data_IF_365167499156
#
_entry.id   IF_365167499156
#
_cell.length_a   1.000
_cell.length_b   1.000
_cell.length_c   1.000
_cell.angle_alpha   90.00
_cell.angle_beta   90.00
_cell.angle_gamma   90.00
#
_symmetry.space_group_name_H-M   'P 1'
#
loop_
_entity.id
_entity.type
_entity.pdbx_description
1 polymer ?
#
# COMPACT_ATOMS: atom_id res chain seq x y z
N UNK A 1 20.04 -9.79 17.35
CA UNK A 1 19.89 -10.12 15.87
C UNK A 1 19.83 -8.38 15.62
N UNK A 2 21.16 -7.92 15.00
CA UNK A 2 21.21 -6.59 14.74
C UNK A 2 19.96 -6.29 13.54
N UNK A 3 19.14 -5.38 13.82
CA UNK A 3 18.22 -5.26 12.48
C UNK A 3 18.64 -3.55 11.99
N UNK A 4 18.86 -3.35 10.72
CA UNK A 4 19.03 -2.46 9.99
C UNK A 4 18.43 -1.22 9.83
N UNK A 5 18.22 -0.24 10.33
CA UNK A 5 16.98 0.49 9.89
C UNK A 5 17.45 1.26 8.42
N UNK A 6 16.48 1.10 7.40
CA UNK A 6 17.02 2.17 6.23
C UNK A 6 16.66 3.26 6.05
N UNK A 7 15.41 3.35 6.52
CA UNK A 7 14.19 4.84 6.59
C UNK A 7 13.21 4.84 7.41
N UNK A 8 13.36 6.03 8.22
CA UNK A 8 12.09 6.28 9.27
C UNK A 8 11.21 7.90 8.38
N UNK A 9 9.83 7.26 8.10
CA UNK A 9 8.97 8.00 7.93
C UNK A 9 8.83 9.32 8.61
N UNK A 10 8.79 10.73 8.20
CA UNK A 10 9.00 11.86 8.68
C UNK A 10 7.38 12.31 8.53
N UNK A 11 6.65 12.40 9.53
CA UNK A 11 5.10 12.85 9.51
C UNK A 11 5.33 14.56 9.44
N UNK A 12 3.90 14.73 8.11
CA UNK A 12 4.07 16.35 7.97
C UNK A 12 3.65 16.74 9.09
N UNK A 13 3.83 18.75 8.83
CA UNK A 13 3.55 18.94 10.36
C UNK A 13 2.05 19.35 10.59
N UNK A 14 1.33 18.24 11.45
CA UNK A 14 -0.39 18.26 11.47
C UNK A 14 -0.90 19.46 11.67
N UNK A 15 -0.62 19.77 13.15
CA UNK A 15 -0.59 21.27 13.69
C UNK A 15 -0.93 22.17 12.58
N UNK A 16 -0.16 22.51 11.67
CA UNK A 16 -0.52 22.93 10.54
C UNK A 16 -1.80 22.86 9.67
N UNK A 17 -1.97 21.93 9.09
CA UNK A 17 -2.84 21.44 8.57
C UNK A 17 -4.34 21.61 9.69
N UNK A 18 -3.85 20.87 10.82
CA UNK A 18 -5.55 21.37 11.78
C UNK A 18 -5.85 22.88 11.87
N UNK A 19 -5.15 23.54 12.26
CA UNK A 19 -4.67 24.79 12.26
C UNK A 19 -5.29 25.59 11.12
N UNK A 20 -5.59 25.07 9.76
CA UNK A 20 -5.67 25.50 8.66
C UNK A 20 -7.68 25.27 8.60
N UNK A 21 -7.82 23.70 8.86
CA UNK A 21 -9.24 23.60 9.03
C UNK A 21 -9.82 24.24 9.85
N UNK A 22 -9.72 24.35 11.24
CA UNK A 22 -10.12 25.16 12.30
C UNK A 22 -10.24 26.67 11.75
N UNK A 23 -9.29 27.41 10.87
CA UNK A 23 -9.46 28.72 10.58
C UNK A 23 -10.46 28.83 9.69
N UNK A 24 -10.71 27.78 8.57
CA UNK A 24 -11.30 27.93 7.57
C UNK A 24 -13.21 27.53 8.41
N UNK A 25 -13.20 27.00 8.96
CA UNK A 25 -14.29 26.21 10.01
C UNK A 25 -14.69 28.23 10.70
N UNK A 26 -13.73 28.82 10.96
CA UNK A 26 -13.96 30.47 11.51
C UNK A 26 -14.30 31.39 10.24
N UNK A 27 -13.42 31.13 9.10
CA UNK A 27 -13.60 32.28 8.10
C UNK A 27 -14.68 32.15 7.08
N UNK A 28 -15.19 30.96 6.91
CA UNK A 28 -16.06 30.57 6.05
C UNK A 28 -17.18 31.51 6.61
N UNK A 29 -17.99 31.02 7.72
CA UNK A 29 -18.70 31.12 8.54
C UNK A 29 -18.97 33.05 8.43
N UNK A 30 -17.80 33.60 8.50
CA UNK A 30 -17.95 35.06 8.97
C UNK A 30 -18.18 35.70 7.81
N UNK A 31 -18.03 34.63 6.47
CA UNK A 31 -17.64 35.81 5.40
C UNK A 31 -19.03 35.60 4.59
N UNK A 32 -20.28 34.30 5.21
CA UNK A 32 -20.92 34.10 4.78
C UNK A 32 -21.94 34.81 5.60
N UNK A 33 -21.80 35.04 6.66
CA UNK A 33 -22.16 36.68 7.60
C UNK A 33 -22.62 37.55 6.65
N UNK A 34 -21.17 38.02 6.64
CA UNK A 34 -20.94 39.45 5.85
C UNK A 34 -21.60 39.63 4.38
N UNK A 35 -21.84 38.80 3.58
CA UNK A 35 -22.39 38.55 2.28
C UNK A 35 -23.52 38.58 2.94
N UNK A 36 -24.66 38.17 3.80
CA UNK A 36 -25.39 38.35 3.78
C UNK A 36 -26.54 39.46 4.59
N UNK A 37 -25.31 40.16 5.71
CA UNK A 37 -25.44 41.74 5.95
C UNK A 37 -25.85 42.93 4.52
N UNK A 38 -24.61 42.18 4.40
CA UNK A 38 -24.32 43.33 2.63
C UNK A 38 -25.93 43.06 1.49
N UNK A 39 -26.42 41.58 1.42
CA UNK A 39 -27.68 41.63 1.10
C UNK A 39 -29.00 42.05 1.50
N UNK A 40 -29.08 42.92 2.83
CA UNK A 40 -29.98 42.96 3.69
C UNK A 40 -30.52 42.06 4.16
N UNK A 41 -30.69 40.74 3.72
CA UNK A 41 -31.37 39.24 4.22
C UNK A 41 -31.23 38.88 5.82
N UNK A 42 -30.53 39.95 6.49
CA UNK A 42 -30.38 39.51 7.92
C UNK A 42 -31.26 40.34 8.75
N UNK A 43 -32.77 39.26 8.79
CA UNK A 43 -33.60 39.59 9.60
C UNK A 43 -33.32 38.92 11.25
N UNK A 44 -33.49 39.99 12.19
CA UNK A 44 -32.74 39.32 13.53
C UNK A 44 -32.91 38.06 13.84
N UNK A 45 -33.70 37.19 13.23
CA UNK A 45 -34.98 36.47 13.68
C UNK A 45 -34.00 34.72 13.82
N UNK A 46 -33.07 34.90 13.91
CA UNK A 46 -32.75 33.03 13.70
C UNK A 46 -31.47 32.12 13.32
N UNK A 47 -30.87 33.34 12.36
CA UNK A 47 -29.46 32.40 11.37
C UNK A 47 -28.48 32.40 12.17
N UNK A 48 -28.07 33.53 13.02
CA UNK A 48 -27.17 33.65 14.02
C UNK A 48 -26.58 32.38 14.66
N UNK A 49 -27.68 31.95 15.51
CA UNK A 49 -27.24 31.08 16.24
C UNK A 49 -26.35 29.43 15.16
N UNK A 50 -27.14 29.04 14.54
CA UNK A 50 -26.57 28.00 13.38
C UNK A 50 -25.28 28.24 13.02
N UNK A 51 -24.48 29.42 12.47
CA UNK A 51 -23.43 29.67 11.95
C UNK A 51 -22.38 29.68 13.20
N UNK A 52 -22.44 29.71 14.48
CA UNK A 52 -21.77 29.32 15.58
C UNK A 52 -21.79 28.28 15.95
N UNK A 53 -22.97 27.55 15.48
CA UNK A 53 -22.77 25.87 15.93
C UNK A 53 -21.62 25.16 14.95
N UNK A 54 -21.42 25.78 13.97
CA UNK A 54 -20.37 25.03 12.65
C UNK A 54 -18.88 25.31 12.99
N UNK A 55 -18.46 26.50 13.93
CA UNK A 55 -17.12 26.81 14.77
C UNK A 55 -16.63 25.45 15.18
N UNK A 56 -18.03 24.98 16.16
CA UNK A 56 -17.13 24.14 17.37
C UNK A 56 -17.19 22.24 16.57
N UNK A 57 -18.14 22.42 15.48
CA UNK A 57 -17.77 21.43 14.79
C UNK A 57 -16.56 20.83 14.09
N UNK A 58 -15.98 21.90 13.23
CA UNK A 58 -14.87 21.87 12.62
C UNK A 58 -13.71 21.86 14.09
N UNK A 59 -14.13 22.23 15.32
CA UNK A 59 -12.55 22.31 16.24
C UNK A 59 -12.90 20.75 16.27
N UNK A 60 -14.21 20.37 16.46
CA UNK A 60 -13.70 18.70 16.82
C UNK A 60 -13.60 17.63 15.76
N UNK A 61 -13.98 18.24 14.76
CA UNK A 61 -13.36 17.45 13.50
C UNK A 61 -11.69 17.86 13.41
N UNK A 62 -10.94 18.61 13.55
CA UNK A 62 -9.81 19.08 13.23
C UNK A 62 -9.29 18.70 14.89
N UNK A 63 -9.78 18.11 15.56
CA UNK A 63 -8.81 17.77 16.75
C UNK A 63 -9.28 16.28 17.20
N UNK A 64 -10.08 15.43 16.00
CA UNK A 64 -10.28 14.11 16.11
C UNK A 64 -9.08 13.56 15.17
N UNK A 65 -9.31 14.58 13.42
CA UNK A 65 -7.96 14.12 13.02
C UNK A 65 -6.68 14.27 13.35
N UNK A 66 -6.63 15.55 14.56
CA UNK A 66 -5.08 15.28 15.13
C UNK A 66 -4.41 14.69 16.07
N UNK A 67 -5.52 13.93 16.74
CA UNK A 67 -5.20 12.71 17.50
C UNK A 67 -5.40 11.53 16.86
N UNK A 68 -6.56 11.13 15.81
CA UNK A 68 -6.30 10.10 14.64
C UNK A 68 -4.73 10.13 14.33
N UNK A 69 -4.16 11.22 13.82
CA UNK A 69 -3.01 11.11 12.81
C UNK A 69 -1.57 11.34 13.49
N UNK A 70 -1.13 12.12 14.74
CA UNK A 70 -0.53 12.67 15.26
C UNK A 70 0.67 11.19 15.85
N UNK A 71 -0.13 9.78 15.80
CA UNK A 71 0.69 9.16 16.05
C UNK A 71 1.38 8.04 14.96
N UNK A 72 1.18 8.59 13.82
CA UNK A 72 1.44 7.75 12.68
C UNK A 72 3.03 7.69 12.57
N UNK A 73 4.07 6.79 12.74
CA UNK A 73 4.94 6.21 12.51
C UNK A 73 5.33 4.91 11.56
N UNK A 74 6.39 5.40 10.42
CA UNK A 74 6.26 4.57 9.90
C UNK A 74 8.48 4.03 9.94
N UNK A 75 8.79 2.69 9.68
CA UNK A 75 9.70 3.07 9.82
C UNK A 75 10.39 1.55 8.95
N UNK A 76 11.16 1.25 8.20
CA UNK A 76 11.48 0.26 7.30
C UNK A 76 13.39 0.22 7.48
N UNK A 77 13.33 -1.08 7.99
CA UNK A 77 14.53 -1.70 7.61
C UNK A 77 14.71 -2.86 6.78
N UNK A 78 15.68 -3.45 6.88
CA UNK A 78 16.60 -4.71 5.83
C UNK A 78 15.11 -6.12 5.86
N UNK A 79 14.43 -6.48 7.32
CA UNK A 79 13.31 -7.27 7.43
C UNK A 79 12.07 -6.96 7.39
N UNK A 80 11.83 -5.78 7.84
CA UNK A 80 10.40 -5.53 8.06
C UNK A 80 10.04 -4.67 8.05
N UNK A 81 8.67 -3.65 7.60
CA UNK A 81 8.09 -2.65 7.72
C UNK A 81 7.38 -2.74 9.38
N UNK A 82 7.47 -1.90 9.71
CA UNK A 82 7.18 -1.60 11.39
C UNK A 82 6.26 0.12 11.60
N UNK A 83 5.58 0.13 12.44
CA UNK A 83 5.25 1.24 12.91
C UNK A 83 3.48 1.19 13.18
N UNK A 84 3.03 2.43 13.42
CA UNK A 84 1.82 2.72 13.42
C UNK A 84 1.01 4.04 12.55
N UNK A 85 -0.35 3.24 12.01
CA UNK A 85 -1.01 3.61 11.35
C UNK A 85 -1.97 4.65 12.05
N UNK A 86 -2.66 5.33 11.07
CA UNK A 86 -4.10 5.72 11.17
C UNK A 86 -4.58 4.99 12.70
N UNK A 87 -4.95 6.22 13.61
CA UNK A 87 -5.80 6.18 14.86
C UNK A 87 -5.32 4.84 15.95
N UNK A 88 -3.52 4.99 15.78
CA UNK A 88 -2.87 3.80 16.72
C UNK A 88 -2.96 2.52 15.78
N UNK A 89 -3.58 2.10 15.26
CA UNK A 89 -3.25 0.84 14.78
C UNK A 89 -1.58 0.54 14.41
N UNK A 90 -1.23 -0.25 15.55
CA UNK A 90 0.30 -0.94 14.93
C UNK A 90 0.54 -1.79 14.37
N UNK A 91 1.33 -1.66 13.30
CA UNK A 91 1.59 -2.28 11.86
C UNK A 91 3.15 -3.16 12.33
N UNK A 92 3.38 -4.41 12.15
CA UNK A 92 4.53 -5.05 12.17
C UNK A 92 4.49 -5.87 10.69
N UNK A 93 5.10 -5.88 9.54
CA UNK A 93 5.24 -6.54 8.13
C UNK A 93 6.25 -6.62 7.95
N UNK A 94 6.46 -8.03 7.96
CA UNK A 94 7.81 -8.66 7.63
C UNK A 94 7.62 -8.52 6.13
N UNK A 95 9.33 -8.57 5.89
CA UNK A 95 9.27 -7.76 4.29
C UNK A 95 8.65 -9.26 3.36
N UNK A 96 8.86 -10.48 3.56
CA UNK A 96 8.19 -11.91 3.09
C UNK A 96 6.89 -11.61 2.75
N UNK A 97 5.78 -10.75 4.06
CA UNK A 97 4.41 -10.45 4.12
C UNK A 97 4.31 -9.34 2.82
N UNK A 98 5.00 -8.78 2.44
CA UNK A 98 4.65 -7.16 1.40
C UNK A 98 4.86 -7.93 0.04
N UNK A 99 3.64 -7.58 -0.72
CA UNK A 99 3.68 -7.93 -2.07
C UNK A 99 3.81 -6.60 -2.93
N UNK A 100 3.16 -5.55 -2.72
CA UNK A 100 3.38 -4.80 -3.80
C UNK A 100 3.53 -3.31 -2.63
N UNK A 101 4.52 -1.72 -2.51
CA UNK A 101 3.81 -0.94 -2.62
C UNK A 101 3.57 0.34 -3.42
N UNK A 102 2.73 0.89 -2.93
CA UNK A 102 2.26 2.11 -3.47
C UNK A 102 2.02 3.55 -3.44
N UNK A 103 1.41 4.48 -4.06
CA UNK A 103 1.35 5.76 -3.32
C UNK A 103 0.39 5.66 -2.82
N UNK A 104 -0.41 6.98 -2.12
CA UNK A 104 -2.10 6.94 -1.61
C UNK A 104 -2.40 8.21 -1.53
N UNK A 105 -3.51 8.68 -0.88
CA UNK A 105 -3.93 10.25 -1.09
C UNK A 105 -2.96 10.76 0.07
N UNK A 106 -3.10 12.31 0.40
CA UNK A 106 -2.55 12.91 1.42
C UNK A 106 -0.68 12.92 1.43
N UNK A 107 -0.48 12.39 0.36
CA UNK A 107 1.04 12.21 0.17
C UNK A 107 1.69 11.03 1.66
N UNK A 108 0.47 10.14 1.24
CA UNK A 108 0.67 8.75 1.93
C UNK A 108 1.29 7.39 0.82
N UNK A 109 1.99 6.59 1.51
CA UNK A 109 2.20 5.08 1.25
C UNK A 109 0.83 3.91 1.22
N UNK A 110 0.67 3.05 0.73
CA UNK A 110 0.01 1.87 1.01
C UNK A 110 1.20 1.03 0.77
N UNK A 111 0.95 -0.35 1.40
CA UNK A 111 1.49 -1.49 1.41
C UNK A 111 0.40 -2.30 1.35
N UNK A 112 0.88 -3.04 0.56
CA UNK A 112 -0.37 -4.08 0.38
C UNK A 112 0.35 -5.60 0.64
N UNK A 113 -0.19 -6.31 1.21
CA UNK A 113 -0.03 -7.99 1.75
C UNK A 113 -1.15 -8.71 1.07
N UNK A 114 -1.25 -10.19 1.12
CA UNK A 114 -2.00 -10.90 0.61
C UNK A 114 -3.30 -10.95 1.66
N UNK A 115 -3.79 -10.33 2.78
CA UNK A 115 -4.70 -10.08 3.46
C UNK A 115 -5.03 -8.58 3.35
N UNK A 116 -4.47 -7.58 2.75
CA UNK A 116 -4.90 -6.43 2.37
C UNK A 116 -3.91 -5.28 2.30
N UNK A 117 -4.32 -3.56 2.32
CA UNK A 117 -3.45 -2.56 1.98
C UNK A 117 -4.06 -2.14 3.38
N UNK A 118 -2.70 -1.81 4.21
CA UNK A 118 -2.47 -0.64 5.46
C UNK A 118 -1.85 0.26 4.20
N UNK A 119 -2.31 2.20 5.08
CA UNK A 119 -2.16 3.27 4.50
C UNK A 119 -1.19 3.86 5.38
N UNK A 120 -0.41 4.11 5.11
CA UNK A 120 0.25 5.46 6.06
C UNK A 120 0.32 6.95 5.32
N UNK A 121 -0.64 7.47 5.85
CA UNK A 121 -0.93 9.13 5.15
C UNK A 121 0.20 10.09 5.93
N UNK A 122 -0.02 11.07 5.37
CA UNK A 122 0.47 12.58 5.61
C UNK A 122 2.31 12.37 6.12
N UNK A 123 3.19 11.62 5.29
CA UNK A 123 3.83 11.58 5.03
C UNK A 123 4.90 12.52 4.48
N UNK A 124 6.06 13.44 5.07
CA UNK A 124 7.00 14.28 3.98
C UNK A 124 7.59 13.46 3.00
N UNK A 125 8.00 12.71 3.32
CA UNK A 125 9.59 11.76 2.64
C UNK A 125 8.69 10.52 1.89
N UNK A 126 7.54 10.65 1.72
CA UNK A 126 6.44 9.25 1.06
C UNK A 126 7.40 8.92 0.11
N UNK A 127 7.65 9.80 -0.92
CA UNK A 127 8.93 9.20 -2.62
C UNK A 127 10.03 8.56 -1.93
N UNK A 128 11.04 8.69 -1.41
CA UNK A 128 12.07 8.11 -0.42
C UNK A 128 11.80 6.95 0.55
N UNK A 129 10.39 6.64 0.94
CA UNK A 129 10.05 5.36 1.53
C UNK A 129 9.53 4.83 0.45
N UNK A 130 8.75 5.12 -0.42
CA UNK A 130 8.31 3.94 -1.64
C UNK A 130 9.27 3.74 -2.60
N UNK A 131 10.75 4.63 -2.97
CA UNK A 131 11.72 4.00 -3.57
C UNK A 131 12.64 2.65 -2.49
N UNK A 132 12.69 3.18 -1.11
CA UNK A 132 13.67 2.17 -0.42
C UNK A 132 12.61 0.70 -0.20
N UNK A 133 11.50 0.91 0.04
CA UNK A 133 10.80 -0.56 0.04
C UNK A 133 10.55 -0.94 -1.43
N UNK A 134 10.56 -0.47 -2.49
CA UNK A 134 10.64 -0.70 -4.15
C UNK A 134 11.90 -1.60 -4.16
N UNK A 135 12.78 -0.99 -3.76
CA UNK A 135 14.25 -1.53 -4.35
C UNK A 135 14.50 -3.05 -2.95
N UNK A 136 14.04 -3.13 -2.01
CA UNK A 136 14.06 -4.23 -1.49
C UNK A 136 13.31 -5.23 -1.61
N UNK A 137 12.17 -4.84 -2.37
CA UNK A 137 11.26 -6.24 -2.60
C UNK A 137 11.63 -6.07 -3.82
N UNK A 138 12.43 -5.39 -5.21
CA UNK A 138 13.43 -6.22 -6.08
C UNK A 138 14.63 -6.95 -5.96
N UNK A 139 15.41 -6.19 -4.46
CA UNK A 139 16.57 -6.72 -4.37
C UNK A 139 16.14 -8.91 -3.79
N UNK A 140 14.61 -8.78 -3.25
CA UNK A 140 14.29 -9.84 -2.36
C UNK A 140 13.86 -10.77 -3.96
N UNK A 141 12.91 -10.01 -4.77
CA UNK A 141 13.09 -10.96 -5.95
C UNK A 141 14.00 -11.47 -6.48
N UNK A 142 15.47 -10.62 -7.30
CA UNK A 142 16.53 -11.07 -7.49
C UNK A 142 17.41 -12.29 -7.04
N UNK A 143 17.08 -11.76 -5.93
CA UNK A 143 17.78 -12.90 -4.50
C UNK A 143 16.99 -13.78 -4.79
N UNK A 144 15.51 -14.47 -4.52
CA UNK A 144 14.82 -15.30 -5.33
C UNK A 144 15.24 -16.63 -6.47
N UNK A 145 15.60 -15.50 -7.95
CA UNK A 145 15.70 -15.79 -8.77
C UNK A 145 16.80 -16.18 -9.18
N UNK A 146 17.55 -15.92 -7.93
CA UNK A 146 19.69 -16.67 -7.71
C UNK A 146 19.80 -17.40 -7.49
N UNK A 147 18.88 -18.01 -6.51
CA UNK A 147 18.87 -19.24 -5.67
C UNK A 147 18.73 -20.49 -6.59
N UNK A 148 19.65 -21.38 -6.84
CA UNK A 148 19.50 -22.47 -7.48
C UNK A 148 18.15 -23.10 -7.85
N UNK A 149 17.46 -22.85 -8.70
CA UNK A 149 15.89 -23.45 -9.15
C UNK A 149 16.36 -24.85 -8.76
N UNK A 150 16.16 -25.44 -7.90
CA UNK A 150 15.74 -26.60 -7.57
C UNK A 150 14.87 -27.01 -8.33
N UNK A 151 14.54 -27.54 -9.86
CA UNK A 151 13.51 -27.88 -10.69
C UNK A 151 12.83 -28.75 -9.72
N UNK A 152 12.04 -28.29 -8.85
CA UNK A 152 10.81 -29.18 -8.66
C UNK A 152 10.30 -29.56 -10.09
N UNK A 153 11.16 -30.59 -10.56
CA UNK A 153 10.53 -31.56 -11.01
C UNK A 153 8.88 -31.53 -10.80
N UNK A 154 7.83 -30.79 -11.59
CA UNK A 154 6.31 -31.33 -10.92
C UNK A 154 6.56 -33.13 -11.90
N UNK A 155 5.94 -33.80 -11.00
CA UNK A 155 5.82 -35.19 -12.02
C UNK A 155 5.40 -34.72 -13.32
N UNK A 156 5.67 -34.35 -14.13
CA UNK A 156 4.91 -34.22 -15.54
C UNK A 156 4.42 -35.69 -15.60
N UNK A 157 2.77 -35.90 -15.49
CA UNK A 157 2.33 -37.02 -15.46
C UNK A 157 2.71 -37.22 -17.30
N UNK A 158 3.53 -38.49 -17.08
CA UNK A 158 3.95 -39.70 -18.29
C UNK A 158 2.90 -39.05 -19.55
N UNK A 159 1.35 -38.85 -19.22
CA UNK A 159 0.89 -38.82 -20.41
C UNK A 159 1.03 -37.04 -20.84
N UNK A 160 1.68 -36.07 -20.04
CA UNK A 160 2.10 -34.76 -20.57
C UNK A 160 3.65 -35.30 -21.28
N UNK A 161 4.01 -35.92 -20.71
CA UNK A 161 5.66 -36.19 -21.46
C UNK A 161 5.34 -36.95 -23.05
N UNK A 162 4.44 -37.65 -22.82
CA UNK A 162 3.88 -38.46 -24.02
C UNK A 162 3.77 -37.67 -25.54
N UNK A 163 2.47 -36.85 -24.73
CA UNK A 163 2.27 -35.71 -25.60
C UNK A 163 3.39 -34.83 -26.65
N UNK A 164 4.26 -34.26 -25.60
CA UNK A 164 5.95 -33.49 -25.96
C UNK A 164 5.92 -34.44 -26.93
N UNK A 165 6.50 -35.38 -26.97
CA UNK A 165 6.54 -36.46 -28.06
C UNK A 165 6.70 -36.37 -28.96
N UNK A 166 4.87 -37.13 -29.50
CA UNK A 166 4.26 -37.04 -30.24
C UNK A 166 4.12 -35.67 -30.83
N UNK A 167 4.21 -34.48 -30.85
CA UNK A 167 4.60 -33.25 -31.32
C UNK A 167 5.99 -33.13 -32.00
N UNK A 168 6.96 -33.71 -31.01
CA UNK A 168 8.30 -33.92 -31.94
C UNK A 168 8.27 -34.98 -32.91
N UNK A 169 8.04 -35.89 -32.90
CA UNK A 169 7.65 -37.20 -34.02
C UNK A 169 6.70 -36.16 -35.07
N UNK A 170 5.25 -35.38 -34.63
CA UNK A 170 4.57 -34.94 -35.77
C UNK A 170 5.56 -33.65 -36.41
N UNK A 171 6.42 -33.34 -35.98
CA UNK A 171 7.47 -32.55 -36.28
C UNK A 171 8.69 -32.71 -37.30
N UNK A 172 8.94 -34.06 -37.08
CA UNK A 172 9.80 -34.63 -37.63
C UNK A 172 11.10 -34.78 -37.29
N UNK A 173 10.97 -33.84 -36.04
CA UNK A 173 12.14 -33.75 -35.19
C UNK A 173 12.99 -35.54 -34.69
N UNK A 174 12.03 -36.34 -34.66
CA UNK A 174 12.07 -37.87 -33.66
C UNK A 174 11.56 -38.58 -34.76
N UNK A 175 12.13 -39.99 -35.04
CA UNK A 175 12.02 -41.23 -35.72
C UNK A 175 10.61 -41.58 -35.08
N UNK A 176 9.75 -42.19 -35.77
CA UNK A 176 8.71 -43.08 -35.15
C UNK A 176 9.23 -44.40 -34.15
N UNK A 177 10.52 -44.82 -34.38
CA UNK A 177 10.97 -45.89 -33.36
C UNK A 177 11.92 -45.45 -32.22
N UNK A 178 12.23 -44.01 -32.07
CA UNK A 178 12.52 -43.28 -30.63
C UNK A 178 10.97 -43.19 -30.45
N UNK A 179 10.23 -42.41 -30.53
CA UNK A 179 9.11 -42.05 -29.74
C UNK A 179 8.44 -44.01 -29.14
N UNK A 180 8.39 -45.07 -30.16
CA UNK A 180 7.72 -46.00 -29.66
C UNK A 180 8.87 -46.26 -28.56
N UNK A 181 9.74 -46.11 -28.19
CA UNK A 181 11.08 -46.97 -27.30
C UNK A 181 11.09 -45.89 -26.26
N UNK A 182 11.10 -44.43 -26.49
CA UNK A 182 10.18 -43.62 -25.46
C UNK A 182 9.16 -44.21 -24.55
N UNK A 183 7.50 -44.24 -25.55
CA UNK A 183 6.34 -44.51 -25.16
C UNK A 183 6.56 -45.88 -24.31
N UNK A 184 7.39 -46.69 -24.56
CA UNK A 184 7.15 -48.02 -23.82
C UNK A 184 7.83 -48.22 -22.26
N UNK A 185 9.06 -47.22 -22.11
CA UNK A 185 9.96 -46.33 -21.07
C UNK A 185 8.89 -45.83 -20.12
N UNK A 186 7.85 -44.76 -20.76
CA UNK A 186 7.09 -44.15 -19.69
C UNK A 186 5.89 -44.87 -19.40
N UNK A 187 5.80 -45.69 -19.98
CA UNK A 187 4.37 -46.94 -19.88
C UNK A 187 4.55 -47.92 -18.85
N UNK A 188 5.78 -48.45 -18.74
CA UNK A 188 6.70 -49.21 -18.32
C UNK A 188 6.39 -50.55 -18.48
N UNK A 189 6.10 -50.52 -20.00
CA UNK A 189 5.71 -51.61 -20.87
C UNK A 189 7.04 -52.23 -21.55
#
# INVERSE_FOLDING_TARGET
MNEKIIITGKLKDIKKFCLGVTAAGFVIPVLYFLWDVSQGIVKSDGALPFVWLIVPVFALIAFLFYKGWSKIELTVSDKRVYGCAAFGKRVDLPLDAISAVGTSAFNGIAVTTASGAIKFSMMENCNEIHSAVSKLLVDRQNKASTAPVIKQEVPQSNAAELKQYKDLLDSGVISQEEFDAKKKQLLGL
#
